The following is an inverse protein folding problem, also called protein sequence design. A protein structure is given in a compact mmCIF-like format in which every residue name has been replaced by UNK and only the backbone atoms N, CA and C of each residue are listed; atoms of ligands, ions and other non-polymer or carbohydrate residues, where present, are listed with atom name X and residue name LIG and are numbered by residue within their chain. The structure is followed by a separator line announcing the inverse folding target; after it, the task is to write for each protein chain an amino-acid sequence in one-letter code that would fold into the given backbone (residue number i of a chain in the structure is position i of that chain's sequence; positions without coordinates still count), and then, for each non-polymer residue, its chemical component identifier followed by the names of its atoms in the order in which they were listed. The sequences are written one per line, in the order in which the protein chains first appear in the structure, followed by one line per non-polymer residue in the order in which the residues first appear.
data_IF_651622477885
#
_entry.id   IF_651622477885
#
_cell.length_a   1.000
_cell.length_b   1.000
_cell.length_c   1.000
_cell.angle_alpha   90.00
_cell.angle_beta   90.00
_cell.angle_gamma   90.00
#
_symmetry.space_group_name_H-M   'P 1'
#
loop_
_entity.id
_entity.type
_entity.pdbx_description
1 polymer ?
#
# COMPACT_ATOMS: atom_id res chain seq x y z
N UNK A 1 6.62 8.35 -6.02
CA UNK A 1 6.13 8.44 -5.20
C UNK A 1 6.40 7.41 -3.55
N UNK A 2 7.32 6.81 -3.85
CA UNK A 2 8.39 6.63 -2.79
C UNK A 2 9.16 7.40 -1.79
N UNK A 3 9.66 8.24 -3.25
CA UNK A 3 10.36 9.49 -2.39
C UNK A 3 9.70 10.01 -1.66
N UNK A 4 8.21 10.54 -2.06
CA UNK A 4 7.13 11.33 -0.60
C UNK A 4 7.39 10.28 -0.09
N UNK A 5 6.70 9.49 0.30
CA UNK A 5 5.84 8.65 1.29
C UNK A 5 7.54 8.67 1.95
N UNK A 6 8.38 8.37 1.89
CA UNK A 6 9.69 9.17 2.68
C UNK A 6 9.89 10.12 3.35
N UNK A 7 9.73 11.19 2.57
CA UNK A 7 10.08 12.93 3.11
C UNK A 7 8.34 13.05 3.90
N UNK A 8 7.27 12.25 4.04
CA UNK A 8 6.53 12.30 4.69
C UNK A 8 6.52 11.53 6.28
N UNK A 9 7.16 10.48 5.68
CA UNK A 9 7.52 9.65 7.14
C UNK A 9 8.95 10.51 8.17
N UNK A 10 9.82 11.14 7.34
CA UNK A 10 10.76 11.71 7.45
C UNK A 10 10.54 13.11 8.29
N UNK A 11 8.97 13.93 7.93
CA UNK A 11 8.41 14.87 8.42
C UNK A 11 8.05 14.41 10.01
N UNK A 12 7.28 13.13 9.76
CA UNK A 12 6.52 13.10 10.92
C UNK A 12 7.15 12.61 12.22
N UNK A 13 8.47 11.56 12.10
CA UNK A 13 9.68 11.30 12.71
C UNK A 13 9.78 12.67 13.78
N UNK A 14 9.98 13.84 13.50
CA UNK A 14 10.28 15.42 13.91
C UNK A 14 9.81 15.10 15.20
N UNK A 15 8.32 15.01 15.20
CA UNK A 15 7.80 14.89 16.13
C UNK A 15 8.12 13.33 17.19
N UNK A 16 8.85 13.60 18.78
CA UNK A 16 9.28 12.15 19.42
C UNK A 16 7.85 11.60 19.75
N UNK A 17 6.62 12.21 19.66
CA UNK A 17 5.28 11.60 20.43
C UNK A 17 5.24 10.62 19.24
N UNK A 18 5.09 10.97 17.83
CA UNK A 18 4.62 9.83 16.83
C UNK A 18 5.75 8.93 17.19
N UNK A 19 4.69 7.91 17.25
CA UNK A 19 5.03 5.44 17.80
C UNK A 19 4.27 4.86 16.33
N UNK A 20 3.74 5.35 15.83
CA UNK A 20 3.19 4.81 14.82
C UNK A 20 2.46 5.76 13.86
N UNK A 21 3.02 5.13 12.49
CA UNK A 21 3.13 5.64 11.03
C UNK A 21 2.12 5.31 10.20
N UNK A 22 1.07 5.70 9.87
CA UNK A 22 0.16 4.97 8.96
C UNK A 22 -0.22 5.59 7.77
N UNK A 23 0.31 5.19 6.13
CA UNK A 23 -0.41 5.48 4.86
C UNK A 23 -1.69 5.46 4.65
N UNK A 24 -2.27 6.55 4.33
CA UNK A 24 -3.62 6.56 3.71
C UNK A 24 -3.73 7.18 2.45
N UNK A 25 -5.18 7.79 1.73
CA UNK A 25 -5.36 7.93 0.56
C UNK A 25 -6.42 8.95 1.05
N UNK A 26 -6.75 10.32 0.22
CA UNK A 26 -8.10 10.57 0.07
C UNK A 26 -9.19 9.54 -0.32
N UNK A 27 -8.80 8.61 -0.64
CA UNK A 27 -10.51 7.60 -0.58
C UNK A 27 -10.21 6.57 0.20
N UNK A 28 -9.48 6.62 1.68
CA UNK A 28 -9.54 5.81 2.09
C UNK A 28 -10.52 5.85 3.50
N UNK A 29 -11.29 5.06 4.17
CA UNK A 29 -12.28 5.47 4.90
C UNK A 29 -11.88 3.96 6.06
N UNK A 30 -11.95 4.97 7.53
CA UNK A 30 -11.87 4.24 8.49
C UNK A 30 -12.76 3.26 8.40
N UNK A 31 -13.13 1.90 9.00
CA UNK A 31 -14.16 0.61 9.56
C UNK A 31 -14.59 0.79 10.97
N UNK A 32 -13.83 1.68 12.00
CA UNK A 32 -14.36 1.57 13.04
C UNK A 32 -13.99 2.93 13.73
N UNK A 33 -14.28 3.49 14.70
CA UNK A 33 -14.01 4.58 15.52
C UNK A 33 -12.77 4.50 15.90
N UNK A 34 -11.73 6.02 16.24
CA UNK A 34 -10.82 6.54 16.12
C UNK A 34 -9.95 5.73 18.09
N UNK A 35 -10.79 5.87 18.73
CA UNK A 35 -10.48 5.08 20.17
C UNK A 35 -10.36 3.06 19.72
N UNK A 36 -11.11 2.61 18.94
CA UNK A 36 -10.80 1.11 19.04
C UNK A 36 -9.72 1.14 17.33
N UNK A 37 -9.26 2.42 16.72
CA UNK A 37 -7.64 1.92 15.68
C UNK A 37 -6.94 2.39 16.41
N UNK A 38 -7.19 3.21 16.98
CA UNK A 38 -5.77 3.51 17.81
C UNK A 38 -5.34 2.32 19.23
N UNK A 39 -6.16 1.72 19.80
CA UNK A 39 -6.10 0.62 20.55
C UNK A 39 -5.71 -0.66 20.15
N UNK A 40 -5.93 -0.27 19.14
CA UNK A 40 -5.70 -2.20 18.07
C UNK A 40 -4.05 -1.32 17.54
N UNK A 41 -3.57 -0.43 17.03
CA UNK A 41 -2.59 -0.07 16.77
C UNK A 41 -1.46 0.07 17.29
N UNK A 42 -1.77 0.96 18.24
CA UNK A 42 -0.60 1.15 19.69
C UNK A 42 -0.70 -0.17 20.71
N UNK A 43 -1.62 -1.16 20.67
CA UNK A 43 -1.52 -2.22 21.19
C UNK A 43 -0.38 -3.44 20.85
N UNK A 44 -0.22 -2.87 19.79
CA UNK A 44 0.64 -4.22 18.88
C UNK A 44 2.30 -3.91 18.74
N UNK A 45 3.19 -4.06 19.22
CA UNK A 45 4.27 -4.27 19.21
C UNK A 45 5.12 -4.37 17.49
N UNK A 46 4.09 -5.01 16.76
CA UNK A 46 4.70 -5.15 15.47
C UNK A 46 4.01 -3.77 14.19
N UNK A 47 5.22 -4.08 12.78
CA UNK A 47 4.51 -3.16 11.53
C UNK A 47 3.64 -4.14 11.09
N UNK A 48 2.38 -3.39 10.69
CA UNK A 48 1.62 -3.93 9.67
C UNK A 48 2.25 -3.96 7.90
N UNK A 49 2.81 -4.76 7.64
CA UNK A 49 3.22 -4.47 6.18
C UNK A 49 3.35 -5.61 5.16
N UNK A 50 1.82 -5.63 4.18
CA UNK A 50 1.80 -6.59 3.77
C UNK A 50 2.94 -6.82 2.95
N UNK A 51 3.31 -8.22 2.99
CA UNK A 51 4.97 -8.62 2.88
C UNK A 51 5.16 -10.20 2.09
N UNK A 52 5.55 -10.34 0.59
CA UNK A 52 5.24 -11.63 0.52
C UNK A 52 6.15 -12.23 -0.95
N UNK A 53 6.82 -13.24 -1.17
CA UNK A 53 7.45 -13.68 -2.18
C UNK A 53 6.73 -13.66 -3.45
N UNK A 54 6.83 -13.22 -4.34
CA UNK A 54 6.51 -13.47 -5.18
C UNK A 54 6.33 -13.81 -6.78
N UNK A 55 7.30 -14.90 -7.06
CA UNK A 55 8.49 -15.29 -8.72
C UNK A 55 7.75 -15.25 -9.77
N UNK A 56 6.11 -15.20 -9.81
CA UNK A 56 5.25 -14.67 -11.15
C UNK A 56 5.07 -13.48 -11.29
N UNK A 57 5.97 -12.91 -10.05
CA UNK A 57 5.53 -11.12 -10.85
C UNK A 57 6.22 -10.59 -12.10
N UNK A 58 7.58 -11.11 -12.54
CA UNK A 58 8.16 -10.48 -13.13
C UNK A 58 9.26 -8.99 -13.15
N UNK A 59 8.75 -8.67 -12.49
CA UNK A 59 9.23 -6.98 -11.68
C UNK A 59 10.38 -7.08 -11.45
N UNK A 60 11.13 -8.07 -10.87
CA UNK A 60 12.40 -7.74 -10.61
C UNK A 60 13.39 -7.44 -11.83
N UNK A 61 14.42 -6.47 -11.76
CA UNK A 61 15.30 -5.70 -12.75
C UNK A 61 16.66 -6.87 -11.97
N UNK A 62 17.05 -7.75 -13.05
CA UNK A 62 18.72 -8.09 -12.28
C UNK A 62 19.47 -7.99 -12.54
N UNK A 63 19.74 -6.46 -12.91
CA UNK A 63 20.38 -4.81 -12.59
C UNK A 63 20.66 -4.92 -10.85
N UNK A 64 19.61 -5.01 -10.24
CA UNK A 64 19.68 -4.59 -8.90
C UNK A 64 20.62 -5.58 -8.09
N UNK A 65 20.67 -7.06 -8.36
CA UNK A 65 21.83 -7.77 -7.93
C UNK A 65 23.28 -7.29 -7.88
N UNK A 66 24.22 -7.50 -7.12
CA UNK A 66 24.05 -8.20 -6.27
C UNK A 66 23.44 -7.49 -4.66
N UNK A 67 23.34 -6.02 -4.82
CA UNK A 67 23.00 -5.16 -3.81
C UNK A 67 21.27 -5.53 -3.41
N UNK A 68 20.46 -5.73 -3.97
CA UNK A 68 19.59 -6.31 -3.96
C UNK A 68 19.11 -7.84 -4.58
N UNK A 69 19.65 -8.65 -3.39
CA UNK A 69 19.31 -9.78 -3.93
C UNK A 69 17.59 -10.19 -4.48
N UNK A 70 17.57 -11.46 -5.67
CA UNK A 70 16.44 -11.71 -6.01
C UNK A 70 15.27 -12.51 -5.32
N UNK A 71 16.35 -13.09 -4.30
CA UNK A 71 15.32 -13.78 -2.86
C UNK A 71 14.71 -12.89 -1.53
N UNK A 72 15.67 -11.78 -1.66
CA UNK A 72 14.78 -10.92 -0.79
C UNK A 72 13.67 -9.97 -1.34
N UNK A 73 13.58 -10.24 -2.49
CA UNK A 73 12.83 -8.99 -3.32
C UNK A 73 11.48 -9.81 -2.49
N UNK A 74 10.54 -8.55 -2.12
CA UNK A 74 8.99 -8.68 -1.56
C UNK A 74 7.95 -8.09 -2.33
N UNK A 75 7.05 -8.13 -2.47
CA UNK A 75 5.88 -7.70 -2.67
C UNK A 75 4.94 -7.27 -1.55
N UNK A 76 4.30 -6.22 -1.72
CA UNK A 76 2.84 -6.19 -0.91
C UNK A 76 2.11 -5.25 -1.51
N UNK A 77 0.85 -4.63 -0.58
CA UNK A 77 0.21 -2.95 -0.68
C UNK A 77 1.42 -2.39 -0.48
N UNK A 78 1.00 -1.06 -0.89
CA UNK A 78 1.40 0.13 -0.62
C UNK A 78 1.04 0.34 0.59
N UNK A 79 -0.19 0.16 1.13
CA UNK A 79 -0.85 1.17 2.24
C UNK A 79 -0.18 0.35 3.71
N UNK A 80 1.14 0.77 4.47
CA UNK A 80 1.66 0.24 5.59
C UNK A 80 1.39 0.84 6.57
N UNK A 81 1.52 0.40 7.85
CA UNK A 81 1.42 1.00 9.02
C UNK A 81 3.26 0.38 9.85
N UNK A 82 3.70 1.16 10.41
CA UNK A 82 5.16 1.17 10.56
C UNK A 82 5.20 1.84 12.43
N UNK A 83 6.21 0.89 13.16
CA UNK A 83 6.29 1.56 14.25
C UNK A 83 7.49 2.16 13.78
N UNK A 84 8.04 3.66 15.01
CA UNK A 84 8.54 4.34 14.83
C UNK A 84 10.05 4.05 14.33
N UNK A 85 10.26 2.53 15.14
CA UNK A 85 12.09 2.16 14.81
C UNK A 85 12.00 1.45 13.01
N UNK A 86 10.77 1.04 12.52
CA UNK A 86 10.61 0.82 11.20
C UNK A 86 10.92 1.80 10.09
N UNK A 87 9.83 2.70 10.71
CA UNK A 87 9.71 4.10 10.07
C UNK A 87 11.20 4.83 9.94
N UNK A 88 12.14 5.29 11.06
CA UNK A 88 12.87 4.94 11.46
C UNK A 88 13.98 4.30 9.71
N UNK A 89 14.33 3.30 10.01
CA UNK A 89 14.54 2.37 8.88
C UNK A 89 14.55 2.95 7.21
N UNK A 90 13.27 3.02 7.34
CA UNK A 90 12.78 3.49 6.05
C UNK A 90 13.70 5.33 5.33
N UNK A 91 13.35 5.91 6.77
CA UNK A 91 13.79 7.25 6.32
C UNK A 91 15.26 7.16 6.15
N UNK A 92 16.28 6.31 6.95
CA UNK A 92 17.52 6.68 7.12
C UNK A 92 18.45 5.51 5.76
N UNK A 93 17.56 5.01 5.17
CA UNK A 93 17.80 3.89 3.75
C UNK A 93 18.69 4.74 2.75
N UNK A 94 19.87 4.29 2.53
CA UNK A 94 20.55 4.90 1.68
C UNK A 94 21.29 3.64 0.50
N UNK A 95 20.99 2.47 0.97
CA UNK A 95 21.30 1.21 -0.20
C UNK A 95 20.07 0.95 -1.11
N UNK A 96 18.48 0.62 -0.75
CA UNK A 96 17.89 0.04 -1.27
C UNK A 96 17.08 0.86 -2.32
N UNK A 97 16.51 2.24 -1.77
CA UNK A 97 16.24 3.77 -2.31
C UNK A 97 17.11 3.83 -3.87
N UNK A 98 18.06 3.75 -3.76
CA UNK A 98 19.18 4.24 -5.21
C UNK A 98 18.95 2.95 -5.76
N UNK A 99 18.85 2.02 -5.45
CA UNK A 99 18.80 0.95 -6.36
C UNK A 99 17.73 1.30 -7.21
N UNK A 100 16.16 1.63 -6.31
CA UNK A 100 15.00 1.46 -6.84
C UNK A 100 15.02 2.62 -7.99
N UNK A 101 15.49 3.79 -7.30
CA UNK A 101 15.69 5.21 -7.61
C UNK A 101 16.36 4.78 -9.37
N UNK A 102 17.39 4.11 -9.22
CA UNK A 102 18.18 3.96 -10.97
C UNK A 102 17.36 2.75 -11.66
N UNK A 103 16.70 1.79 -11.08
CA UNK A 103 16.31 0.62 -11.99
C UNK A 103 15.06 0.59 -12.10
N UNK A 104 14.25 0.64 -11.47
CA UNK A 104 12.60 0.86 -11.37
C UNK A 104 11.96 2.18 -11.89
N UNK A 105 12.57 2.72 -12.82
CA UNK A 105 11.83 3.89 -13.69
C UNK A 105 10.68 3.73 -14.33
N UNK A 106 9.41 4.16 -14.12
CA UNK A 106 8.06 3.99 -15.54
C UNK A 106 9.11 4.54 -16.99
N UNK A 107 8.19 3.88 -17.97
CA UNK A 107 8.95 4.45 -19.30
C UNK A 107 8.29 5.62 -19.59
N UNK A 108 7.14 6.34 -18.62
CA UNK A 108 6.78 7.56 -18.98
C UNK A 108 7.80 8.42 -18.61
N UNK A 109 8.39 8.34 -17.79
CA UNK A 109 9.72 9.59 -17.48
C UNK A 109 11.18 9.36 -18.92
N UNK A 110 10.77 8.53 -19.43
CA UNK A 110 11.84 8.56 -20.98
C UNK A 110 11.10 8.79 -22.00
N UNK A 111 10.43 8.70 -21.94
CA UNK A 111 9.49 9.37 -22.90
C UNK A 111 9.58 10.89 -22.73
N UNK A 112 9.25 11.24 -21.86
CA UNK A 112 9.68 13.17 -21.55
C UNK A 112 11.00 13.19 -21.99
N UNK A 113 11.69 12.77 -21.33
CA UNK A 113 12.84 12.83 -21.60
C UNK A 113 13.59 13.11 -22.98
N UNK A 114 12.83 12.19 -23.56
CA UNK A 114 13.62 12.86 -25.57
C UNK A 114 12.62 13.83 -26.35
N UNK A 115 11.41 14.12 -25.33
CA UNK A 115 10.40 14.86 -26.16
C UNK A 115 11.50 16.96 -25.87
N UNK A 116 12.57 16.67 -25.93
CA UNK A 116 12.93 18.38 -26.34
C UNK A 116 12.88 18.31 -27.54
N UNK A 117 11.80 19.46 -28.20
CA UNK A 117 12.01 19.58 -29.71
C UNK A 117 13.16 20.60 -29.76
N UNK A 118 13.81 20.33 -30.20
CA UNK A 118 15.04 20.93 -31.74
C UNK A 118 14.65 20.96 -32.62
N UNK A 119 14.26 22.12 -33.55
CA UNK A 119 13.58 21.97 -34.92
C UNK A 119 12.71 21.13 -35.70
N UNK A 120 11.30 20.67 -35.21
CA UNK A 120 10.24 20.85 -36.34
C UNK A 120 10.05 19.44 -36.73
N UNK A 121 11.29 18.35 -37.01
CA UNK A 121 11.22 17.14 -37.48
C UNK A 121 10.44 16.28 -37.06
N UNK A 122 9.46 15.67 -37.25
CA UNK A 122 8.78 14.75 -36.82
C UNK A 122 9.66 13.44 -37.69
N UNK A 123 10.72 12.94 -37.00
CA UNK A 123 10.94 11.73 -37.12
C UNK A 123 10.84 10.51 -36.38
N UNK A 124 9.77 9.89 -37.07
CA UNK A 124 8.89 8.64 -37.40
C UNK A 124 9.90 7.41 -37.26
N UNK A 125 10.95 6.90 -36.21
CA UNK A 125 12.00 6.06 -36.09
C UNK A 125 11.33 4.84 -36.23
N UNK A 126 10.83 3.85 -36.95
CA UNK A 126 10.52 2.34 -36.33
C UNK A 126 11.34 1.55 -35.41
N UNK A 127 11.44 1.80 -34.38
CA UNK A 127 11.91 1.63 -33.28
C UNK A 127 11.86 0.13 -32.71
N UNK A 128 12.05 -0.77 -33.44
CA UNK A 128 11.52 -2.46 -32.62
C UNK A 128 12.56 -2.35 -31.22
N UNK A 129 11.90 -1.95 -30.13
CA UNK A 129 12.04 -1.91 -29.38
C UNK A 129 12.92 -2.96 -28.77
N UNK A 130 14.21 -3.17 -28.21
CA UNK A 130 14.75 -4.73 -27.76
C UNK A 130 13.85 -5.36 -26.42
N UNK A 131 13.53 -6.64 -26.42
CA UNK A 131 13.13 -7.05 -25.41
C UNK A 131 13.23 -6.55 -23.93
N UNK A 132 14.74 -6.22 -23.92
CA UNK A 132 15.48 -5.89 -22.68
C UNK A 132 14.96 -4.36 -21.89
N UNK A 133 14.00 -3.65 -22.54
CA UNK A 133 13.40 -2.68 -22.32
C UNK A 133 11.96 -2.66 -21.16
N UNK A 134 11.85 -4.03 -21.08
CA UNK A 134 10.76 -4.53 -20.28
C UNK A 134 10.92 -3.96 -18.81
N UNK A 135 11.85 -3.79 -18.14
CA UNK A 135 12.54 -4.06 -16.80
C UNK A 135 12.48 -2.92 -15.58
N UNK A 136 11.96 -1.55 -16.34
CA UNK A 136 12.12 -0.83 -15.65
C UNK A 136 10.42 -0.35 -14.60
N UNK A 137 9.49 -1.16 -14.99
CA UNK A 137 7.97 -0.77 -14.59
C UNK A 137 8.25 -2.00 -12.77
N UNK A 138 9.09 -1.32 -12.01
CA UNK A 138 8.99 -2.22 -10.75
C UNK A 138 8.01 -2.38 -9.74
N UNK A 139 7.06 -1.04 -9.86
CA UNK A 139 6.16 -0.49 -9.08
C UNK A 139 6.45 -0.46 -7.79
N UNK A 140 7.60 0.45 -7.85
CA UNK A 140 8.72 0.67 -6.19
C UNK A 140 7.52 1.16 -5.16
N UNK A 141 6.04 1.41 -4.96
CA UNK A 141 5.29 1.44 -3.99
C UNK A 141 5.04 0.31 -3.44
N UNK A 142 4.74 -1.15 -4.37
CA UNK A 142 4.10 -2.46 -3.72
C UNK A 142 5.60 -3.07 -3.06
N UNK A 143 6.42 -2.79 -3.65
CA UNK A 143 7.53 -3.47 -3.29
C UNK A 143 8.99 -3.03 -2.72
N UNK A 144 9.36 -1.61 -2.40
CA UNK A 144 10.64 -0.90 -1.62
C UNK A 144 10.30 -1.27 0.13
N UNK A 145 9.64 -1.05 0.26
CA UNK A 145 9.26 -0.92 2.16
C UNK A 145 9.05 -2.52 2.31
N UNK A 146 8.89 -3.26 1.39
CA UNK A 146 8.56 -4.72 1.79
C UNK A 146 10.10 -5.32 1.92
N UNK A 147 11.25 -4.51 0.69
CA UNK A 147 11.95 -5.07 1.03
C UNK A 147 13.44 -4.88 1.18
N UNK A 148 13.10 -3.49 1.40
CA UNK A 148 13.71 -3.09 2.75
C UNK A 148 13.73 -3.38 3.72
N UNK A 149 12.65 -3.97 4.37
CA UNK A 149 12.53 -4.51 5.69
C UNK A 149 13.29 -5.62 5.70
N UNK A 150 12.96 -6.54 4.80
CA UNK A 150 13.49 -8.19 4.51
C UNK A 150 15.07 -8.09 4.57
N UNK A 151 15.87 -6.85 3.85
CA UNK A 151 16.63 -6.46 3.77
C UNK A 151 17.87 -6.40 5.04
N UNK A 152 16.61 -4.95 5.98
CA UNK A 152 17.79 -4.67 7.47
C UNK A 152 17.04 -5.92 8.49
N UNK A 153 16.70 -7.36 7.81
CA UNK A 153 16.08 -8.59 9.00
C UNK A 153 14.71 -8.12 10.03
N UNK A 154 14.14 -7.37 9.80
CA UNK A 154 13.00 -6.83 10.51
C UNK A 154 11.90 -7.70 9.98
N UNK A 155 12.04 -8.85 9.02
CA UNK A 155 10.97 -9.43 8.95
C UNK A 155 9.90 -10.31 9.89
N UNK A 156 10.73 -10.58 10.94
CA UNK A 156 10.22 -11.30 12.35
C UNK A 156 9.58 -10.08 12.66
N UNK A 157 9.30 -9.13 12.81
CA UNK A 157 8.83 -7.83 14.06
C UNK A 157 7.68 -7.10 12.91
N UNK A 158 7.24 -8.17 11.87
CA UNK A 158 5.75 -7.82 11.12
C UNK A 158 4.73 -8.61 11.42
N UNK A 159 3.81 -8.22 11.46
CA UNK A 159 2.16 -8.61 10.89
C UNK A 159 2.22 -8.53 9.61
N UNK A 160 2.34 -9.97 8.82
CA UNK A 160 2.83 -9.66 7.11
C UNK A 160 1.53 -9.27 6.43
N UNK A 161 1.02 -8.31 6.45
CA UNK A 161 -0.77 -8.09 6.31
C UNK A 161 -0.71 -6.20 6.31
N UNK A 162 -1.83 -5.84 5.77
CA UNK A 162 -1.86 -4.47 5.52
C UNK A 162 -3.31 -4.29 6.49
N UNK A 163 -3.47 -3.16 6.97
CA UNK A 163 -4.44 -3.08 7.80
C UNK A 163 -5.35 -2.16 6.67
N UNK A 164 -5.20 -2.14 5.60
CA UNK A 164 -6.36 -1.40 4.51
C UNK A 164 -7.01 -2.67 3.26
N UNK A 165 -8.01 -2.98 3.88
CA UNK A 165 -8.95 -3.64 2.90
C UNK A 165 -8.72 -3.18 1.54
N UNK A 166 -8.78 -4.02 0.45
CA UNK A 166 -8.97 -3.05 -1.19
C UNK A 166 -9.51 -4.46 -1.85
N UNK A 167 -10.92 -4.23 -2.20
CA UNK A 167 -11.58 -4.96 -3.33
C UNK A 167 -10.49 -4.70 -4.71
N UNK A 168 -10.22 -6.02 -5.09
CA UNK A 168 -10.69 -6.26 -6.42
C UNK A 168 -11.42 -7.08 -7.31
N UNK A 169 -12.22 -7.56 -6.91
CA UNK A 169 -13.41 -8.24 -7.23
C UNK A 169 -13.99 -7.10 -9.04
N UNK A 170 -13.59 -7.24 -10.18
CA UNK A 170 -14.36 -5.99 -11.26
C UNK A 170 -15.69 -7.19 -11.32
N UNK A 171 -16.47 -8.00 -10.82
CA UNK A 171 -17.13 -8.58 -11.35
C UNK A 171 -18.39 -7.56 -10.96
N UNK A 172 -18.35 -7.17 -10.11
CA UNK A 172 -19.60 -6.33 -9.49
C UNK A 172 -19.76 -5.15 -10.28
N UNK A 173 -18.49 -4.68 -10.97
CA UNK A 173 -19.01 -3.39 -12.06
C UNK A 173 -19.33 -3.59 -13.06
N UNK A 174 -20.50 -3.97 -13.98
CA UNK A 174 -20.73 -3.54 -15.16
C UNK A 174 -19.83 -3.00 -16.00
N UNK A 175 -19.57 -3.46 -17.14
CA UNK A 175 -18.94 -3.09 -18.20
C UNK A 175 -17.58 -2.64 -18.01
N UNK A 176 -16.82 -2.44 -16.79
CA UNK A 176 -15.38 -2.88 -16.82
C UNK A 176 -14.43 -3.56 -17.33
N UNK A 177 -13.53 -3.37 -17.86
CA UNK A 177 -12.24 -4.37 -18.68
C UNK A 177 -11.63 -4.72 -17.46
N UNK A 178 -10.75 -5.74 -17.65
CA UNK A 178 -9.70 -5.87 -16.28
C UNK A 178 -9.13 -4.76 -16.07
N UNK A 179 -9.01 -3.97 -15.35
CA UNK A 179 -8.24 -2.87 -14.56
C UNK A 179 -7.01 -3.13 -13.39
N UNK A 180 -5.99 -2.35 -13.75
CA UNK A 180 -4.76 -2.17 -13.44
C UNK A 180 -4.81 -1.80 -11.86
N UNK A 181 -6.18 -1.25 -11.43
CA UNK A 181 -6.64 -0.56 -10.18
C UNK A 181 -7.79 -1.22 -9.39
N UNK A 182 -7.65 -1.23 -8.08
CA UNK A 182 -8.87 -1.95 -7.18
C UNK A 182 -9.97 -0.82 -7.72
N UNK A 183 -11.47 -2.02 -7.27
CA UNK A 183 -12.64 -1.07 -7.32
C UNK A 183 -12.31 0.42 -6.81
N UNK A 184 -13.65 0.94 -7.36
CA UNK A 184 -13.94 2.27 -6.63
C UNK A 184 -15.64 1.91 -6.18
N UNK A 185 -15.89 1.76 -4.83
CA UNK A 185 -17.29 1.85 -4.52
C UNK A 185 -18.08 2.77 -4.50
N UNK A 186 -18.58 2.91 -4.89
CA UNK A 186 -19.70 3.74 -4.76
C UNK A 186 -20.85 4.28 -4.16
N UNK A 187 -21.68 5.03 -3.62
CA UNK A 187 -22.64 5.24 -2.70
C UNK A 187 -23.69 4.19 -2.58
N UNK A 188 -23.86 3.70 -3.73
CA UNK A 188 -24.74 2.50 -3.68
C UNK A 188 -24.30 1.28 -3.33
N UNK A 189 -23.08 1.54 -3.31
CA UNK A 189 -22.16 0.04 -3.10
C UNK A 189 -22.13 -0.34 -1.46
N UNK A 190 -21.88 1.06 -0.59
CA UNK A 190 -22.28 1.28 0.96
C UNK A 190 -23.10 1.00 1.11
N UNK A 191 -23.57 -0.70 1.91
CA UNK A 191 -24.33 -1.15 2.45
C UNK A 191 -23.71 -1.63 4.15
N UNK A 192 -24.52 -1.88 5.03
CA UNK A 192 -24.41 -2.27 6.17
C UNK A 192 -23.53 -3.63 6.15
N UNK A 193 -24.28 -4.68 5.23
CA UNK A 193 -23.93 -5.72 5.28
C UNK A 193 -22.31 -6.03 4.07
N UNK A 194 -22.43 -4.79 3.65
CA UNK A 194 -20.70 -5.30 2.85
C UNK A 194 -20.00 -5.08 3.80
N UNK A 195 -20.26 -3.80 4.60
CA UNK A 195 -19.16 -3.66 5.84
C UNK A 195 -19.12 -4.12 6.67
N UNK A 196 -19.45 -5.57 7.56
CA UNK A 196 -20.24 -6.03 7.79
C UNK A 196 -18.87 -7.87 7.28
N UNK A 197 -19.16 -7.74 6.43
CA UNK A 197 -18.29 -8.39 5.20
C UNK A 197 -16.94 -8.27 5.59
N UNK A 198 -16.32 -6.92 5.31
CA UNK A 198 -15.39 -6.28 5.09
C UNK A 198 -14.74 -6.36 6.91
N UNK A 199 -15.90 -6.60 7.55
CA UNK A 199 -15.37 -6.13 9.01
C UNK A 199 -14.88 -7.83 9.44
N UNK A 200 -15.96 -8.89 9.34
CA UNK A 200 -16.02 -10.10 9.29
C UNK A 200 -14.44 -11.44 8.93
N UNK A 201 -13.49 -10.28 7.83
CA UNK A 201 -12.13 -11.07 7.83
C UNK A 201 -10.97 -10.86 8.59
N UNK A 202 -10.91 -12.21 9.09
CA UNK A 202 -10.12 -12.17 10.11
C UNK A 202 -8.97 -12.97 9.73
N UNK A 203 -8.42 -13.23 8.53
CA UNK A 203 -7.60 -13.80 8.04
C UNK A 203 -7.42 -13.82 6.52
N UNK A 204 -5.78 -13.73 5.87
CA UNK A 204 -5.59 -12.96 4.71
C UNK A 204 -4.73 -14.48 3.92
N UNK A 205 -5.28 -14.99 2.58
CA UNK A 205 -4.41 -15.68 2.03
C UNK A 205 -3.45 -15.21 1.03
N UNK A 206 -2.18 -15.77 1.24
CA UNK A 206 -1.08 -15.33 0.14
C UNK A 206 -1.32 -16.87 -1.00
N UNK A 207 -1.39 -17.02 -1.62
CA UNK A 207 -1.78 -18.03 -2.97
C UNK A 207 0.01 -18.20 -3.37
N UNK A 208 1.08 -17.33 -3.66
CA UNK A 208 2.50 -17.19 -4.16
C UNK A 208 3.07 -18.21 -2.86
N UNK A 209 2.78 -17.85 -1.75
CA UNK A 209 3.48 -18.78 -0.65
C UNK A 209 2.41 -19.97 0.20
N UNK A 210 1.29 -19.93 -0.46
CA UNK A 210 0.47 -20.72 0.14
C UNK A 210 0.47 -20.49 1.80
N UNK A 211 0.41 -19.32 2.41
CA UNK A 211 0.57 -18.83 3.91
C UNK A 211 -0.99 -18.48 4.00
N UNK A 212 -1.76 -18.56 5.36
CA UNK A 212 -2.83 -17.56 5.72
C UNK A 212 -2.03 -17.17 6.54
N UNK A 213 -2.15 -15.91 6.73
CA UNK A 213 -2.17 -14.78 8.34
C UNK A 213 -3.31 -14.96 8.84
N UNK A 214 -3.24 -15.18 10.03
CA UNK A 214 -4.59 -15.19 10.91
C UNK A 214 -4.48 -14.00 11.70
N UNK A 215 -5.66 -13.15 11.73
CA UNK A 215 -5.51 -11.62 11.94
C UNK A 215 -5.72 -11.61 13.75
N UNK A 216 -4.54 -11.24 14.77
CA UNK A 216 -4.62 -11.91 16.07
C UNK A 216 -4.18 -10.34 16.72
N UNK A 217 -4.88 -10.24 18.01
CA UNK A 217 -4.34 -8.81 18.73
C UNK A 217 -4.47 -9.94 20.13
N UNK A 218 -3.66 -9.45 21.36
CA UNK A 218 -3.64 -10.53 22.34
C UNK A 218 -4.55 -12.05 22.27
N UNK A 219 -3.84 -12.63 21.47
CA UNK A 219 -4.20 -14.43 21.37
C UNK A 219 -5.64 -14.16 20.66
N UNK A 220 -6.28 -13.05 20.56
CA UNK A 220 -8.09 -13.34 20.04
C UNK A 220 -7.72 -12.99 18.56
N UNK A 221 -8.54 -13.82 17.77
CA UNK A 221 -9.15 -13.67 16.46
C UNK A 221 -9.71 -12.13 16.80
N UNK A 222 -9.39 -11.23 15.63
CA UNK A 222 -9.75 -10.13 15.13
C UNK A 222 -9.79 -9.15 14.02
N UNK A 223 -10.65 -8.41 13.33
CA UNK A 223 -10.87 -7.78 12.22
C UNK A 223 -8.92 -8.08 11.18
N UNK A 224 -9.29 -8.35 10.35
CA UNK A 224 -7.70 -8.05 9.30
C UNK A 224 -8.12 -6.49 9.18
N UNK A 225 -8.85 -5.75 8.89
CA UNK A 225 -8.39 -4.44 8.61
C UNK A 225 -9.73 -3.45 8.84
N UNK A 226 -8.23 -2.14 9.45
CA UNK A 226 -9.12 -1.27 9.79
C UNK A 226 -9.84 0.24 9.06
N UNK A 227 -8.63 -0.21 8.08
CA UNK A 227 -9.42 1.05 7.07
C UNK A 227 -9.80 -0.08 6.07
N UNK A 228 -10.60 0.75 4.62
CA UNK A 228 -10.78 0.68 3.59
C UNK A 228 -10.69 1.13 2.49
N UNK A 229 -10.29 0.05 1.16
CA UNK A 229 -10.40 1.49 -0.50
C UNK A 229 -11.25 0.68 -1.40
N UNK A 230 -11.26 1.74 -2.34
CA UNK A 230 -10.96 2.98 -2.80
C UNK A 230 -12.50 3.49 -2.77
N UNK A 231 -12.99 4.62 -2.15
CA UNK A 231 -14.53 5.04 -2.11
C UNK A 231 -14.21 6.39 -2.91
N UNK A 232 -15.45 6.51 -3.51
CA UNK A 232 -16.06 7.69 -4.10
C UNK A 232 -16.16 8.42 -2.61
N UNK A 233 -16.69 10.54 -2.92
CA UNK A 233 -16.36 10.82 -1.96
C UNK A 233 -17.85 10.89 -1.22
N UNK A 234 -18.83 10.58 -2.15
CA UNK A 234 -20.40 9.89 -1.83
C UNK A 234 -20.35 8.76 -0.91
N UNK A 235 -19.87 7.82 -1.41
CA UNK A 235 -19.86 6.44 -0.57
C UNK A 235 -19.21 6.51 0.80
N UNK A 236 -17.87 7.28 0.97
CA UNK A 236 -17.22 8.08 2.14
C UNK A 236 -18.38 8.67 2.73
N UNK A 237 -18.37 9.55 2.49
CA UNK A 237 -19.45 10.50 3.11
C UNK A 237 -20.62 9.58 4.08
N UNK A 238 -21.33 8.70 3.16
CA UNK A 238 -22.60 8.05 3.54
C UNK A 238 -21.83 6.90 4.68
N UNK A 239 -20.35 6.32 4.65
CA UNK A 239 -20.11 5.11 5.19
C UNK A 239 -19.54 6.34 6.59
N UNK A 240 -19.61 6.97 7.01
CA UNK A 240 -19.28 8.24 8.34
C UNK A 240 -20.51 8.84 8.82
N UNK A 241 -21.67 9.30 7.66
CA UNK A 241 -22.18 9.81 8.29
C UNK A 241 -24.02 8.77 8.94
N UNK A 242 -23.91 7.95 8.07
CA UNK A 242 -25.18 6.88 7.95
C UNK A 242 -25.06 5.61 9.70
N UNK A 243 -24.24 6.11 10.55
CA UNK A 243 -24.12 4.84 11.43
C UNK A 243 -22.79 4.02 11.52
N UNK A 244 -22.55 3.75 9.74
CA UNK A 244 -22.27 2.16 10.09
C UNK A 244 -20.53 2.20 10.75
N UNK A 245 -20.20 3.21 11.23
CA UNK A 245 -18.85 2.86 11.97
C UNK A 245 -18.79 3.63 13.22
N UNK A 246 -19.95 3.09 13.85
CA UNK A 246 -20.78 3.63 15.53
C UNK A 246 -20.89 5.08 15.70
N UNK A 247 -21.49 5.54 16.62
CA UNK A 247 -21.82 6.63 17.05
C UNK A 247 -20.26 7.29 17.19
N UNK A 248 -19.71 8.30 15.69
CA UNK A 248 -19.11 9.61 15.64
C UNK A 248 -19.53 10.19 16.88
N UNK A 249 -19.24 10.72 18.28
CA UNK A 249 -19.63 11.73 18.97
C UNK A 249 -19.46 12.98 18.77
N UNK A 250 -19.76 13.81 17.75
CA UNK A 250 -20.16 14.52 17.08
C UNK A 250 -20.77 15.46 18.39
N UNK A 251 -20.04 15.99 19.62
CA UNK A 251 -20.68 16.35 20.20
C UNK A 251 -21.52 18.01 19.74
N UNK A 252 -22.33 18.10 19.10
CA UNK A 252 -23.60 18.87 19.27
C UNK A 252 -23.02 20.10 20.96
N UNK A 253 -22.38 20.53 20.43
CA UNK A 253 -22.31 21.94 21.52
C UNK A 253 -23.30 23.03 21.41
N UNK A 254 -24.17 22.74 21.67
CA UNK A 254 -25.31 23.97 21.80
C UNK A 254 -26.30 24.01 22.81
N UNK A 255 -25.57 24.83 23.55
CA UNK A 255 -26.21 26.14 24.53
C UNK A 255 -26.53 25.30 25.88
#
# INVERSE_FOLDING_TARGET
MVQAERLLIEEALRDPGNQRFILLSDSCVPLYNFSYIYNYVMSSPESFVDSFSNPKDGRYNPKMSPVIPKEKWRKGSQWITLIRRHATIVVDDDIVFPVFEKYCKSWAAIGLRKGRKILGIDIKFPIQMPRLLKHGNCIPDEHYVQTLLEMSGAENELERRTLTYTSWDQSAVRGTRKSWHPVTLTYSDVTPEQVAKIKDINQVYYKSERRTEWCQANSKFTSCFLFARKFTTGAAVRLLTEGFIGPFNVYSSQS
#
